data_IF_237485480409
#
_entry.id   IF_237485480409
#
_cell.length_a   1.000
_cell.length_b   1.000
_cell.length_c   1.000
_cell.angle_alpha   90.00
_cell.angle_beta   90.00
_cell.angle_gamma   90.00
#
_symmetry.space_group_name_H-M   'P 1'
#
loop_
_entity.id
_entity.type
_entity.pdbx_description
1 polymer ?
#
# COMPACT_ATOMS: atom_id res chain seq x y z
N UNK A 1 0.34 8.70 -2.06
CA UNK A 1 -0.18 8.58 -0.86
C UNK A 1 -0.91 9.34 -0.37
N UNK A 2 -2.56 9.29 -0.68
CA UNK A 2 -3.27 10.21 0.15
C UNK A 2 -2.60 11.79 0.60
N UNK A 3 -1.83 12.29 -0.08
CA UNK A 3 -1.63 13.66 -0.21
C UNK A 3 -0.40 14.28 0.92
N UNK A 4 0.78 12.83 0.57
CA UNK A 4 1.62 12.78 1.36
C UNK A 4 3.10 12.95 0.12
N UNK A 5 2.55 13.51 -0.77
CA UNK A 5 3.79 13.39 -1.82
C UNK A 5 4.94 12.63 -2.34
N UNK A 6 5.31 12.42 -3.18
CA UNK A 6 6.03 11.24 -3.96
C UNK A 6 7.51 11.73 -3.59
N UNK A 7 7.91 10.81 -2.79
CA UNK A 7 9.28 10.95 -2.32
C UNK A 7 9.60 9.45 -1.79
N UNK A 8 11.26 9.29 -1.41
CA UNK A 8 11.70 8.23 -0.89
C UNK A 8 10.67 7.16 -0.75
N UNK A 9 10.54 7.25 0.20
CA UNK A 9 9.68 5.85 0.87
C UNK A 9 8.08 5.35 0.06
N UNK A 10 8.01 6.14 -0.70
CA UNK A 10 7.06 5.68 -1.93
C UNK A 10 7.43 4.24 -2.71
N UNK A 11 9.21 4.62 -3.29
CA UNK A 11 9.61 3.12 -3.43
C UNK A 11 9.88 2.21 -2.92
N UNK A 12 10.00 2.51 -0.90
CA UNK A 12 9.65 1.26 -0.38
C UNK A 12 9.08 0.76 -0.65
N UNK A 13 7.51 1.50 -0.60
CA UNK A 13 5.81 0.55 -1.04
C UNK A 13 6.44 0.01 -2.09
N UNK A 14 6.50 -0.05 -3.25
CA UNK A 14 6.99 -0.26 -4.58
C UNK A 14 7.95 -1.80 -4.20
N UNK A 15 8.81 -1.60 -3.58
CA UNK A 15 10.01 -2.71 -3.43
C UNK A 15 9.67 -3.89 -2.43
N UNK A 16 8.21 -3.91 -1.66
CA UNK A 16 7.52 -4.41 -1.16
C UNK A 16 6.54 -5.30 -2.20
N UNK A 17 5.92 -4.93 -2.43
CA UNK A 17 5.05 -5.35 -3.50
C UNK A 17 6.33 -6.42 -4.57
N UNK A 18 7.15 -6.07 -4.70
CA UNK A 18 7.75 -6.30 -6.10
C UNK A 18 8.60 -8.04 -5.09
N UNK A 19 9.24 -7.43 -4.19
CA UNK A 19 10.12 -8.29 -2.94
C UNK A 19 8.59 -9.97 -2.88
N UNK A 20 6.89 -9.21 -2.67
CA UNK A 20 6.31 -10.17 -2.35
C UNK A 20 6.06 -11.11 -3.77
N UNK A 21 5.87 -10.28 -4.83
CA UNK A 21 5.83 -11.24 -6.08
C UNK A 21 6.75 -12.06 -5.86
N UNK A 22 8.36 -11.97 -5.50
CA UNK A 22 9.33 -12.78 -5.75
C UNK A 22 9.30 -13.76 -4.83
N UNK A 23 8.84 -13.63 -4.14
CA UNK A 23 8.64 -14.34 -2.69
C UNK A 23 7.35 -15.09 -2.95
N UNK A 24 6.34 -15.16 -3.35
CA UNK A 24 4.51 -15.69 -3.32
C UNK A 24 4.70 -16.51 -5.05
N UNK A 25 5.34 -15.89 -6.02
CA UNK A 25 4.54 -15.82 -7.14
C UNK A 25 3.88 -15.09 -7.50
N UNK A 26 3.36 -13.97 -6.61
CA UNK A 26 1.92 -13.66 -7.03
C UNK A 26 1.61 -12.35 -6.54
N UNK A 27 1.26 -11.26 -7.10
CA UNK A 27 0.63 -9.67 -6.47
C UNK A 27 0.65 -9.84 -5.50
N UNK A 28 0.38 -8.99 -4.49
CA UNK A 28 0.18 -8.57 -2.97
C UNK A 28 -1.32 -8.02 -3.10
N UNK A 29 -1.60 -7.16 -4.13
CA UNK A 29 -2.57 -6.29 -4.08
C UNK A 29 -2.93 -6.90 -5.77
N UNK A 30 -4.01 -7.73 -5.39
CA UNK A 30 -4.54 -8.43 -7.01
C UNK A 30 -5.88 -8.09 -7.24
N UNK A 31 -6.90 -7.38 -6.74
CA UNK A 31 -8.13 -6.52 -6.90
C UNK A 31 -7.80 -5.54 -6.72
N UNK A 32 -7.17 -4.66 -7.81
CA UNK A 32 -7.28 -2.73 -8.12
C UNK A 32 -7.80 -2.75 -9.37
N UNK A 33 -8.42 -3.64 -10.28
CA UNK A 33 -8.34 -3.45 -11.46
C UNK A 33 -10.24 -3.48 -11.42
N UNK A 34 -11.23 -2.82 -12.00
CA UNK A 34 -12.66 -2.81 -12.57
C UNK A 34 -12.84 -3.69 -13.57
N UNK A 35 -14.13 -4.00 -13.93
CA UNK A 35 -14.37 -5.10 -14.76
C UNK A 35 -13.92 -4.80 -16.04
N UNK A 36 -13.74 -3.61 -15.84
CA UNK A 36 -12.71 -3.23 -17.69
C UNK A 36 -11.19 -3.74 -17.31
N UNK A 37 -10.36 -4.04 -16.56
CA UNK A 37 -8.96 -4.33 -16.26
C UNK A 37 -8.64 -2.37 -16.00
N UNK A 38 -9.21 -1.23 -15.41
CA UNK A 38 -8.90 -0.14 -15.50
C UNK A 38 -8.67 -0.23 -14.06
N UNK A 39 -7.33 0.67 -13.75
CA UNK A 39 -7.06 0.89 -12.21
C UNK A 39 -8.11 1.69 -11.23
N UNK A 40 -8.74 1.41 -10.15
CA UNK A 40 -9.14 1.64 -9.30
C UNK A 40 -8.91 1.88 -8.15
N UNK A 41 -8.84 3.43 -7.47
CA UNK A 41 -8.19 3.69 -6.86
C UNK A 41 -9.37 3.08 -5.00
N UNK A 42 -10.36 2.89 -5.35
CA UNK A 42 -11.37 2.47 -4.43
C UNK A 42 -11.37 1.15 -4.22
N UNK A 43 -10.71 0.38 -4.61
CA UNK A 43 -10.43 -1.33 -4.58
C UNK A 43 -8.78 -1.00 -4.16
N UNK A 44 -7.94 -0.59 -4.76
CA UNK A 44 -6.59 -0.19 -4.01
C UNK A 44 -6.86 0.17 -2.52
N UNK A 45 -7.44 1.13 -2.31
CA UNK A 45 -7.16 1.55 -0.78
C UNK A 45 -8.28 0.27 0.06
N UNK A 46 -9.80 -0.29 -1.03
CA UNK A 46 -9.66 -1.66 0.29
C UNK A 46 -9.08 -2.59 0.27
N UNK A 47 -7.71 -2.73 -0.55
CA UNK A 47 -6.99 -4.09 -0.17
C UNK A 47 -6.29 -3.51 0.75
N UNK A 48 -5.47 -2.33 0.97
CA UNK A 48 -4.84 -1.89 2.04
C UNK A 48 -5.15 -1.55 3.40
N UNK A 49 -6.72 -1.66 3.27
CA UNK A 49 -7.24 -1.70 4.52
C UNK A 49 -7.35 -2.82 5.15
N UNK A 50 -7.68 -4.09 4.46
CA UNK A 50 -7.91 -5.89 4.55
C UNK A 50 -6.64 -6.23 4.81
N UNK A 51 -5.54 -5.67 4.00
CA UNK A 51 -3.89 -5.98 4.81
C UNK A 51 -3.38 -5.12 5.81
N UNK A 52 -4.02 -4.17 5.79
CA UNK A 52 -2.94 -3.32 6.90
C UNK A 52 -3.92 -2.93 8.15
N UNK A 53 -4.65 -2.94 7.72
CA UNK A 53 -6.24 -2.39 8.98
C UNK A 53 -6.62 -0.88 8.41
N UNK A 54 -7.56 0.03 9.14
CA UNK A 54 -7.64 0.91 8.67
C UNK A 54 -6.57 2.00 8.68
N UNK A 55 -6.58 3.23 7.94
CA UNK A 55 -5.70 4.19 8.14
C UNK A 55 -5.76 5.01 9.39
N UNK A 56 -4.14 5.49 9.73
CA UNK A 56 -4.57 6.23 11.15
C UNK A 56 -5.05 7.44 10.88
N UNK A 57 -5.75 8.15 11.74
CA UNK A 57 -6.71 9.49 11.56
C UNK A 57 -5.95 10.54 11.21
N UNK A 58 -4.18 10.70 11.38
CA UNK A 58 -3.49 11.87 10.98
C UNK A 58 -3.44 11.77 9.04
N UNK A 59 -3.44 10.81 8.43
CA UNK A 59 -3.58 10.02 7.26
C UNK A 59 -4.80 10.86 6.30
N UNK A 60 -5.60 10.15 7.38
CA UNK A 60 -7.86 11.04 6.74
C UNK A 60 -7.50 11.97 7.01
N UNK A 61 -6.82 12.94 8.03
CA UNK A 61 -7.08 14.15 7.94
C UNK A 61 -6.25 14.92 6.79
N UNK A 62 -4.74 14.54 6.61
CA UNK A 62 -4.28 15.01 5.06
C UNK A 62 -4.98 14.82 3.69
N UNK A 63 -5.96 13.63 3.80
CA UNK A 63 -6.88 13.46 2.82
C UNK A 63 -7.75 14.60 2.73
N UNK A 64 -8.48 14.67 3.81
CA UNK A 64 -9.30 15.60 3.54
C UNK A 64 -9.01 17.29 3.61
N UNK A 65 -7.99 17.68 3.97
CA UNK A 65 -7.54 18.79 3.86
C UNK A 65 -6.73 19.00 2.12
N UNK A 66 -6.66 18.00 1.61
CA UNK A 66 -5.99 18.42 0.05
C UNK A 66 -6.70 18.11 -0.66
N UNK A 67 -7.66 17.44 -0.53
CA UNK A 67 -9.36 16.95 -1.37
C UNK A 67 -10.06 18.65 -1.79
N UNK A 68 -9.32 19.39 -0.81
CA UNK A 68 -9.98 20.71 -1.33
C UNK A 68 -8.95 21.87 -2.30
N UNK A 69 -7.55 21.36 -2.32
CA UNK A 69 -6.70 21.67 -3.22
C UNK A 69 -7.17 21.73 -4.53
N UNK A 70 -7.25 22.43 -5.48
CA UNK A 70 -7.64 22.44 -6.78
C UNK A 70 -5.77 22.78 -7.47
N UNK A 71 -5.64 21.97 -8.60
CA UNK A 71 -4.93 22.51 -9.61
C UNK A 71 -4.46 23.36 -10.02
N UNK A 72 -3.47 23.94 -10.17
CA UNK A 72 -3.00 25.34 -11.26
C UNK A 72 -3.71 24.92 -12.43
N UNK A 73 -3.08 23.76 -12.93
CA UNK A 73 -3.75 23.13 -14.27
C UNK A 73 -4.43 22.21 -13.94
N UNK A 74 -5.54 21.96 -14.71
CA UNK A 74 -6.53 21.43 -14.94
C UNK A 74 -5.78 19.41 -15.64
N UNK A 75 -6.39 18.70 -15.48
CA UNK A 75 -5.87 17.40 -15.90
C UNK A 75 -6.48 16.54 -15.98
N UNK A 76 -6.24 16.09 -17.89
CA UNK A 76 -7.46 15.17 -18.63
C UNK A 76 -6.67 13.64 -18.61
N UNK A 77 -8.25 12.94 -17.85
CA UNK A 77 -7.88 11.99 -17.71
C UNK A 77 -8.28 10.79 -19.31
N UNK A 78 -8.16 9.62 -19.09
CA UNK A 78 -7.98 8.61 -20.35
C UNK A 78 -9.56 8.60 -20.68
N UNK A 79 -10.68 8.46 -20.01
CA UNK A 79 -12.05 9.05 -19.97
C UNK A 79 -12.20 10.41 -20.29
N UNK A 80 -11.90 11.19 -21.46
CA UNK A 80 -11.41 12.63 -21.49
C UNK A 80 -11.89 13.61 -20.20
N UNK A 81 -12.28 13.42 -18.91
CA UNK A 81 -12.79 13.75 -18.04
C UNK A 81 -11.62 14.55 -17.49
N UNK A 82 -11.81 16.37 -17.57
CA UNK A 82 -11.23 17.20 -16.88
C UNK A 82 -10.96 17.50 -15.57
N UNK A 83 -9.94 17.42 -14.85
CA UNK A 83 -10.27 16.85 -13.54
C UNK A 83 -9.00 18.04 -12.94
N UNK A 84 -9.57 18.89 -11.53
CA UNK A 84 -9.31 20.09 -11.39
C UNK A 84 -8.68 19.67 -9.86
N UNK A 85 -9.00 18.50 -9.31
CA UNK A 85 -8.01 18.29 -8.00
C UNK A 85 -8.21 16.47 -8.25
N UNK A 86 -7.17 16.04 -6.78
CA UNK A 86 -6.57 15.30 -7.07
C UNK A 86 -8.10 13.78 -6.62
N UNK A 87 -9.29 14.40 -5.83
CA UNK A 87 -9.93 13.47 -5.76
C UNK A 87 -10.89 13.20 -7.15
N UNK A 88 -11.43 14.11 -7.50
CA UNK A 88 -11.74 14.00 -8.95
C UNK A 88 -11.11 13.20 -9.86
N UNK A 89 -9.69 13.30 -9.85
CA UNK A 89 -9.05 12.88 -11.01
C UNK A 89 -9.09 11.21 -10.49
N UNK A 90 -8.81 10.56 -9.19
CA UNK A 90 -8.80 9.45 -8.39
C UNK A 90 -10.36 8.84 -8.60
N UNK A 91 -11.40 9.73 -8.44
CA UNK A 91 -12.61 8.77 -8.88
C UNK A 91 -13.59 9.30 -6.93
N UNK A 92 -12.77 9.95 -6.09
CA UNK A 92 -13.29 9.96 -4.56
C UNK A 92 -14.77 10.15 -4.44
N UNK A 93 -15.15 11.00 -3.32
CA UNK A 93 -14.08 10.88 -1.95
C UNK A 93 -14.06 9.34 -1.47
N UNK A 94 -13.15 8.60 -0.56
CA UNK A 94 -12.44 7.67 -0.26
C UNK A 94 -13.28 7.36 1.20
N UNK A 95 -13.08 8.90 2.02
CA UNK A 95 -13.66 8.78 3.29
C UNK A 95 -14.46 9.74 3.81
N UNK A 96 -15.79 9.57 4.13
CA UNK A 96 -16.35 10.79 4.65
C UNK A 96 -15.94 11.32 5.88
N UNK A 97 -16.91 12.03 6.47
CA UNK A 97 -16.08 13.49 7.30
C UNK A 97 -16.47 13.36 8.86
N UNK A 98 -16.13 11.77 8.84
CA UNK A 98 -15.67 10.68 10.30
C UNK A 98 -14.76 10.47 10.07
N UNK A 99 -13.87 10.21 8.80
CA UNK A 99 -12.71 9.30 8.46
C UNK A 99 -13.26 7.80 8.26
N UNK A 100 -14.52 7.18 7.95
CA UNK A 100 -14.27 5.84 7.63
C UNK A 100 -14.65 5.95 6.25
N UNK A 101 -14.32 5.03 5.62
CA UNK A 101 -13.78 4.51 4.60
C UNK A 101 -15.28 3.97 3.90
N UNK A 102 -15.80 5.02 3.00
CA UNK A 102 -17.19 4.95 2.11
C UNK A 102 -17.62 3.68 1.61
N UNK A 103 -16.40 2.83 0.87
CA UNK A 103 -16.64 1.41 -0.19
C UNK A 103 -16.37 0.46 1.25
N UNK A 104 -16.29 0.33 2.13
CA UNK A 104 -16.34 -0.78 3.13
C UNK A 104 -17.00 -1.91 2.71
N UNK A 105 -17.95 -2.48 1.61
CA UNK A 105 -18.22 -3.46 1.13
C UNK A 105 -17.13 -4.03 -0.25
N UNK A 106 -16.25 -3.34 -0.52
CA UNK A 106 -15.21 -3.75 -1.22
C UNK A 106 -13.60 -4.11 -0.71
N UNK A 107 -13.76 -3.67 0.58
CA UNK A 107 -13.01 -4.66 1.79
C UNK A 107 -13.01 -5.88 1.54
N UNK A 108 -12.01 -6.93 0.79
CA UNK A 108 -11.87 -8.20 0.88
C UNK A 108 -11.57 -8.58 2.61
N UNK A 109 -11.96 -9.96 2.92
CA UNK A 109 -11.94 -10.72 4.06
C UNK A 109 -10.88 -11.51 3.43
N UNK A 110 -9.37 -10.57 3.66
CA UNK A 110 -8.22 -11.17 3.92
C UNK A 110 -7.23 -10.79 4.45
N UNK A 111 -6.65 -11.27 4.85
CA UNK A 111 -5.32 -10.61 6.18
C UNK A 111 -3.71 -10.65 5.60
N UNK A 112 -2.92 -9.91 5.71
CA UNK A 112 -1.35 -10.19 5.07
C UNK A 112 -0.81 -11.66 5.42
N UNK A 113 -0.91 -11.89 6.67
CA UNK A 113 -0.45 -13.29 7.19
C UNK A 113 -1.03 -14.38 6.45
N UNK A 114 -2.43 -14.45 5.49
CA UNK A 114 -2.52 -15.70 4.66
C UNK A 114 -2.39 -15.63 3.48
N UNK A 115 -1.71 -14.32 2.79
CA UNK A 115 -1.52 -14.63 1.83
C UNK A 115 0.24 -14.95 1.56
N UNK A 116 0.88 -15.31 2.81
CA UNK A 116 2.09 -15.92 2.30
C UNK A 116 2.17 -17.87 2.54
N UNK A 117 2.12 -18.22 1.61
CA UNK A 117 2.02 -19.77 1.12
C UNK A 117 3.56 -20.68 1.33
N UNK A 118 4.19 -19.99 0.53
CA UNK A 118 5.77 -20.81 0.69
C UNK A 118 6.70 -20.50 1.74
N UNK A 119 7.06 -19.82 2.87
CA UNK A 119 7.45 -19.79 3.52
C UNK A 119 6.98 -20.34 5.14
N UNK A 120 7.41 -20.37 5.97
CA UNK A 120 7.12 -21.54 6.89
C UNK A 120 7.80 -21.22 7.89
N UNK A 121 7.24 -21.61 9.67
CA UNK A 121 8.16 -21.05 10.78
C UNK A 121 8.39 -19.50 10.80
N UNK A 122 10.23 -19.41 11.53
CA UNK A 122 10.47 -17.91 11.95
C UNK A 122 10.82 -17.87 10.21
N UNK A 123 10.95 -18.63 9.21
CA UNK A 123 11.16 -17.35 7.85
C UNK A 123 10.07 -16.57 7.34
N UNK A 124 8.72 -17.48 7.36
CA UNK A 124 7.62 -16.86 7.35
C UNK A 124 7.26 -15.67 8.59
N UNK A 125 7.29 -15.87 9.54
CA UNK A 125 7.68 -14.47 10.63
C UNK A 125 8.43 -13.49 10.53
N UNK A 126 9.67 -13.46 9.98
CA UNK A 126 10.81 -12.98 9.08
C UNK A 126 10.66 -11.97 8.68
N UNK A 127 10.09 -12.30 6.97
CA UNK A 127 9.28 -11.93 5.94
C UNK A 127 7.81 -10.99 6.66
N UNK A 128 7.20 -11.57 6.93
CA UNK A 128 5.78 -10.45 7.57
C UNK A 128 6.57 -9.28 8.29
N UNK A 129 7.67 -9.80 9.39
CA UNK A 129 8.00 -8.69 10.06
C UNK A 129 8.82 -7.12 9.13
N UNK A 130 9.36 -7.53 8.14
CA UNK A 130 10.43 -6.99 7.29
C UNK A 130 8.97 -6.64 5.91
N UNK A 131 8.29 -7.22 5.70
CA UNK A 131 6.64 -6.50 4.70
C UNK A 131 6.57 -5.40 5.86
N UNK A 132 5.52 -5.43 7.17
CA UNK A 132 4.94 -5.17 7.57
C UNK A 132 6.04 -3.49 7.81
N UNK A 133 7.31 -3.72 7.88
CA UNK A 133 7.95 -2.45 7.88
C UNK A 133 8.20 -1.41 6.70
N UNK A 134 8.14 -2.23 5.66
CA UNK A 134 7.91 -1.23 4.32
C UNK A 134 6.16 -0.82 4.01
N UNK A 135 5.24 -2.17 4.58
CA UNK A 135 3.63 -2.02 4.05
C UNK A 135 3.14 -0.32 5.02
N UNK A 136 3.42 0.47 5.53
CA UNK A 136 3.15 1.14 6.24
C UNK A 136 1.88 2.44 5.56
N UNK A 137 1.07 2.93 6.25
CA UNK A 137 0.16 3.97 5.98
C UNK A 137 0.99 5.40 5.91
N UNK A 138 1.73 5.49 7.05
CA UNK A 138 2.46 6.81 6.54
C UNK A 138 3.91 6.41 6.11
N UNK A 139 4.17 7.41 5.47
CA UNK A 139 5.37 7.76 4.46
C UNK A 139 6.32 7.23 5.81
N UNK A 140 6.59 8.05 6.46
CA UNK A 140 7.60 8.33 7.57
C UNK A 140 7.53 7.19 8.76
N UNK A 141 6.72 6.76 8.75
CA UNK A 141 6.82 5.20 9.48
C UNK A 141 6.71 4.51 8.81
N UNK A 142 7.93 4.14 7.59
CA UNK A 142 8.35 3.25 7.06
C UNK A 142 9.96 2.85 7.15
N UNK A 143 10.38 1.80 7.19
CA UNK A 143 11.75 1.21 7.67
C UNK A 143 12.21 1.92 6.14
N UNK A 144 13.37 2.87 6.68
CA UNK A 144 14.00 3.46 5.92
C UNK A 144 15.49 2.24 4.53
N UNK A 145 15.57 2.43 4.22
CA UNK A 145 16.62 1.85 3.12
C UNK A 145 17.98 1.01 3.59
N UNK A 146 18.24 2.20 4.58
CA UNK A 146 19.31 1.65 5.14
C UNK A 146 19.19 0.27 6.38
N UNK A 147 18.33 0.81 7.12
CA UNK A 147 17.70 -0.13 8.19
C UNK A 147 17.12 -1.53 7.67
N UNK A 148 16.25 -1.12 6.48
CA UNK A 148 16.04 -2.36 5.63
C UNK A 148 17.09 -3.38 4.83
N UNK A 149 17.86 -3.30 4.55
CA UNK A 149 19.02 -4.12 3.98
C UNK A 149 19.87 -5.17 5.20
N UNK A 150 19.94 -4.50 6.62
CA UNK A 150 20.41 -5.07 8.01
C UNK A 150 19.13 -6.37 8.36
N UNK A 151 18.01 -6.15 7.52
CA UNK A 151 16.56 -6.74 8.23
C UNK A 151 16.97 -8.33 8.15
N UNK A 152 17.24 -9.52 9.53
CA UNK A 152 17.55 -10.69 9.56
C UNK A 152 17.27 -11.12 8.02
N UNK A 153 16.02 -11.58 7.75
CA UNK A 153 15.25 -12.12 6.93
C UNK A 153 16.36 -11.94 5.59
N UNK A 154 16.92 -10.81 5.36
CA UNK A 154 17.34 -10.39 3.87
C UNK A 154 19.26 -10.65 4.18
N UNK A 155 19.48 -11.42 5.65
CA UNK A 155 20.74 -11.67 5.85
C UNK A 155 20.98 -13.26 5.07
N UNK A 156 22.10 -12.99 5.09
CA UNK A 156 23.04 -14.89 4.55
C UNK A 156 22.73 -15.87 5.69
N UNK A 157 21.89 -16.74 5.86
CA UNK A 157 21.97 -17.44 6.53
C UNK A 157 23.49 -18.43 6.89
N UNK A 158 24.17 -18.44 8.09
CA UNK A 158 25.05 -19.00 8.10
C UNK A 158 24.88 -20.70 7.95
N UNK A 159 25.57 -20.93 7.21
CA UNK A 159 25.45 -22.07 6.96
C UNK A 159 26.63 -22.80 7.79
N UNK A 160 26.53 -23.45 9.36
CA UNK A 160 27.19 -23.96 10.05
C UNK A 160 27.66 -25.29 9.25
N UNK A 161 28.94 -25.64 8.44
CA UNK A 161 29.47 -26.53 7.99
C UNK A 161 29.97 -27.16 9.47
N UNK A 162 29.51 -27.95 9.85
CA UNK A 162 29.99 -29.23 11.05
C UNK A 162 30.47 -30.26 10.11
N UNK A 163 31.83 -29.99 10.44
CA UNK A 163 32.85 -30.79 9.77
C UNK A 163 33.43 -31.75 11.20
#
# INVERSE_FOLDING_TARGET
MLGNGWQMPADIWNLSGLLWDIVEGRELFRHIHDQQGRYDAKLHIAEMIALLGPPPLEVVQRYQFMREYSWPEPVRREDNRVCRTAEEYFCGPFFDNNGHFVYENLIPDRKLGDTISFLEGAEREAFLDLAKGMLSWHPDARTTTGKLVEHPFLQPKQISTSV
#
